data_IF_261204466738
#
_entry.id   IF_261204466738
#
_cell.length_a   1.000
_cell.length_b   1.000
_cell.length_c   1.000
_cell.angle_alpha   90.00
_cell.angle_beta   90.00
_cell.angle_gamma   90.00
#
_symmetry.space_group_name_H-M   'P 1'
#
loop_
_entity.id
_entity.type
_entity.pdbx_description
1 polymer ?
#
# COMPACT_ATOMS: atom_id res chain seq x y z
N UNK A 1 -26.41 -6.09 -2.46
CA UNK A 1 -26.35 -6.33 -1.01
C UNK A 1 -26.43 -4.44 -0.63
N UNK A 2 -27.95 -4.08 -0.11
CA UNK A 2 -27.16 -3.09 0.64
C UNK A 2 -26.39 -2.89 2.27
N UNK A 3 -24.97 -2.07 1.49
CA UNK A 3 -24.22 -2.35 2.61
C UNK A 3 -24.92 -1.14 3.89
N UNK A 4 -25.26 -1.00 4.73
CA UNK A 4 -25.19 -0.73 5.46
C UNK A 4 -24.28 0.15 6.56
N UNK A 5 -25.03 1.93 5.86
CA UNK A 5 -24.08 2.95 5.79
C UNK A 5 -23.32 3.15 7.33
N UNK A 6 -24.07 2.44 8.25
CA UNK A 6 -23.53 3.10 9.75
C UNK A 6 -21.36 1.88 9.68
N UNK A 7 -22.15 0.70 9.12
CA UNK A 7 -20.59 0.03 8.54
C UNK A 7 -20.11 0.10 8.06
N UNK A 8 -20.39 1.01 6.70
CA UNK A 8 -19.42 1.61 6.05
C UNK A 8 -18.74 2.89 6.56
N UNK A 9 -19.32 3.95 7.78
CA UNK A 9 -18.90 4.97 8.05
C UNK A 9 -17.73 4.33 9.46
N UNK A 10 -18.21 3.57 9.75
CA UNK A 10 -17.12 2.89 10.93
C UNK A 10 -16.02 2.30 9.79
N UNK A 11 -16.07 1.63 9.19
CA UNK A 11 -14.92 1.16 8.76
C UNK A 11 -13.83 2.54 7.60
N UNK A 12 -14.87 3.39 7.17
CA UNK A 12 -13.79 4.50 6.37
C UNK A 12 -13.39 5.62 7.40
N UNK A 13 -14.01 6.05 8.52
CA UNK A 13 -13.59 6.50 9.76
C UNK A 13 -12.80 5.80 10.77
N UNK A 14 -13.20 4.89 11.31
CA UNK A 14 -12.71 4.21 12.60
C UNK A 14 -11.44 3.46 12.65
N UNK A 15 -10.99 3.62 11.26
CA UNK A 15 -9.30 3.66 10.94
C UNK A 15 -8.46 2.09 10.96
N UNK A 16 -9.89 1.81 10.53
CA UNK A 16 -9.30 -0.18 10.34
C UNK A 16 -8.16 -0.32 10.07
N UNK A 17 -6.71 -0.47 11.23
CA UNK A 17 -5.90 -0.86 10.80
C UNK A 17 -5.80 -2.21 10.44
N UNK A 18 -6.12 -2.25 8.85
CA UNK A 18 -5.76 -2.99 8.31
C UNK A 18 -4.86 -4.20 8.35
N UNK A 19 -4.61 -5.68 8.88
CA UNK A 19 -3.54 -6.21 9.48
C UNK A 19 -2.80 -6.54 8.71
N UNK A 20 -3.79 -6.59 7.23
CA UNK A 20 -3.29 -6.95 6.01
C UNK A 20 -2.33 -5.63 5.12
N UNK A 21 -1.10 -5.42 5.52
CA UNK A 21 -0.37 -4.28 4.68
C UNK A 21 -0.44 -4.47 3.32
N UNK A 22 -1.24 -3.16 2.84
CA UNK A 22 -1.05 -3.65 1.19
C UNK A 22 0.08 -2.91 0.75
N UNK A 23 1.01 -3.86 -0.17
CA UNK A 23 2.15 -4.00 -0.39
C UNK A 23 2.46 -2.80 -1.61
N UNK A 24 1.44 -2.57 -2.25
CA UNK A 24 1.14 -1.36 -3.25
C UNK A 24 1.39 -0.14 -2.53
N UNK A 25 0.83 -0.15 -1.20
CA UNK A 25 1.09 0.98 -0.33
C UNK A 25 2.31 1.42 0.46
N UNK A 26 3.20 0.10 0.44
CA UNK A 26 4.42 -0.15 0.84
C UNK A 26 5.72 0.75 -0.14
N UNK A 27 5.09 -0.08 -1.42
CA UNK A 27 6.16 0.76 -2.57
C UNK A 27 6.08 1.48 -2.93
N UNK A 28 4.95 2.46 -2.82
CA UNK A 28 4.29 4.12 -2.78
C UNK A 28 5.08 4.90 -2.03
N UNK A 29 5.13 4.36 -0.30
CA UNK A 29 6.06 5.02 0.47
C UNK A 29 7.35 4.97 0.21
N UNK A 30 8.07 3.69 -0.01
CA UNK A 30 9.58 3.86 -0.56
C UNK A 30 10.08 4.44 -1.89
N UNK A 31 8.73 4.51 -2.66
CA UNK A 31 9.29 5.43 -4.38
C UNK A 31 9.70 6.91 -3.88
N UNK A 32 8.06 7.23 -2.86
CA UNK A 32 8.39 8.34 -2.18
C UNK A 32 9.17 9.00 -1.27
N UNK A 33 10.03 7.80 -0.63
CA UNK A 33 10.98 8.40 0.13
C UNK A 33 12.47 8.61 -0.58
N UNK A 34 12.31 7.47 -1.81
CA UNK A 34 13.82 7.43 -2.36
C UNK A 34 13.98 8.98 -3.58
N UNK A 35 12.50 9.36 -3.54
CA UNK A 35 12.39 11.03 -4.12
C UNK A 35 12.86 11.67 -3.48
N UNK A 36 12.24 11.80 -1.91
CA UNK A 36 12.77 12.70 -0.89
C UNK A 36 13.89 13.24 -0.43
N UNK A 37 15.08 11.68 -0.20
CA UNK A 37 15.96 11.60 0.64
C UNK A 37 16.90 10.92 -0.49
N UNK A 38 18.18 10.88 -0.23
CA UNK A 38 19.16 10.31 -0.96
C UNK A 38 19.26 8.87 -0.50
N UNK A 39 18.96 8.98 0.72
CA UNK A 39 19.39 7.26 1.76
C UNK A 39 18.23 6.29 0.91
N UNK A 40 19.19 4.94 1.19
CA UNK A 40 18.02 4.19 0.55
C UNK A 40 18.07 3.70 1.95
N UNK A 41 16.58 2.87 2.11
CA UNK A 41 15.91 2.24 2.99
C UNK A 41 15.90 0.69 2.62
N UNK A 42 16.30 0.22 2.10
CA UNK A 42 16.54 -1.08 1.78
C UNK A 42 15.86 -1.91 2.45
N UNK A 43 17.27 -2.04 3.56
CA UNK A 43 16.75 -2.90 4.73
C UNK A 43 15.80 -2.22 5.37
N UNK A 44 14.95 -1.26 5.44
CA UNK A 44 13.58 -1.39 5.92
C UNK A 44 12.39 -1.34 5.24
N UNK A 45 13.00 -1.51 3.80
CA UNK A 45 12.11 -1.89 3.10
C UNK A 45 11.57 -3.60 3.05
N UNK A 46 12.78 -4.12 2.83
CA UNK A 46 12.65 -5.73 2.97
C UNK A 46 12.10 -6.27 4.22
N UNK A 47 12.33 -5.70 5.29
CA UNK A 47 11.71 -5.86 6.66
C UNK A 47 9.85 -5.64 6.55
N UNK A 48 9.64 -4.70 6.17
CA UNK A 48 8.38 -4.22 5.98
C UNK A 48 7.83 -5.46 4.86
N UNK A 49 8.45 -5.64 3.84
CA UNK A 49 7.75 -6.98 3.19
C UNK A 49 7.67 -8.12 3.63
N UNK A 50 8.79 -8.56 4.14
CA UNK A 50 8.38 -9.55 5.13
C UNK A 50 7.58 -9.52 5.76
N UNK A 51 7.01 -8.69 6.82
CA UNK A 51 6.10 -8.26 7.63
C UNK A 51 5.01 -8.69 7.10
N UNK A 52 4.68 -7.70 5.86
CA UNK A 52 3.05 -7.95 5.25
C UNK A 52 3.03 -9.42 4.35
N UNK A 53 3.84 -10.03 4.19
CA UNK A 53 3.81 -11.62 3.80
C UNK A 53 3.87 -12.27 4.95
N UNK A 54 4.34 -12.24 6.39
CA UNK A 54 3.74 -12.88 7.36
C UNK A 54 2.41 -12.56 8.03
N UNK A 55 1.87 -11.17 7.78
CA UNK A 55 0.60 -10.96 8.38
C UNK A 55 -0.17 -11.34 7.42
N UNK A 56 -0.41 -11.34 6.15
CA UNK A 56 -0.72 -12.53 4.87
C UNK A 56 -1.17 -13.48 5.46
N UNK A 57 0.07 -14.21 5.15
CA UNK A 57 -0.08 -15.81 5.61
C UNK A 57 -0.76 -15.98 6.80
N UNK A 58 -0.98 -15.36 8.25
CA UNK A 58 -1.59 -15.35 9.36
C UNK A 58 -2.93 -15.50 9.88
N UNK A 59 -3.63 -13.96 8.69
CA UNK A 59 -4.65 -13.53 8.99
C UNK A 59 -4.98 -14.93 7.42
N UNK A 60 -4.75 -15.66 6.47
CA UNK A 60 -5.15 -16.56 5.93
C UNK A 60 -5.22 -17.66 6.96
N UNK A 61 -4.15 -18.48 7.50
CA UNK A 61 -4.07 -19.01 8.72
C UNK A 61 -5.40 -19.11 10.05
N UNK A 62 -5.46 -17.88 10.07
CA UNK A 62 -6.48 -17.62 11.33
C UNK A 62 -7.84 -17.84 10.66
N UNK A 63 -8.26 -17.59 9.15
CA UNK A 63 -9.40 -17.82 8.64
C UNK A 63 -9.47 -19.32 8.97
N UNK A 64 -8.30 -20.24 8.30
CA UNK A 64 -8.93 -21.84 8.54
C UNK A 64 -8.61 -22.38 8.97
N UNK A 65 -8.25 -22.36 10.76
CA UNK A 65 -8.36 -22.62 12.02
C UNK A 65 -9.73 -22.20 12.49
N UNK A 66 -10.09 -21.45 12.47
CA UNK A 66 -11.78 -21.16 12.50
C UNK A 66 -11.45 -20.30 14.40
N UNK A 67 -12.55 -20.54 14.53
CA UNK A 67 -13.12 -19.99 16.17
C UNK A 67 -12.13 -20.55 17.21
N UNK A 68 -11.34 -21.82 17.20
CA UNK A 68 -10.92 -22.18 18.58
C UNK A 68 -9.40 -21.55 18.23
N UNK A 69 -9.07 -21.16 19.43
CA UNK A 69 -7.66 -20.51 20.29
C UNK A 69 -6.87 -21.29 19.69
N UNK A 70 -6.39 -21.85 18.69
CA UNK A 70 -5.22 -22.53 18.67
C UNK A 70 -4.35 -21.75 18.02
N UNK A 71 -4.63 -20.55 18.09
CA UNK A 71 -3.52 -19.37 18.00
C UNK A 71 -1.78 -19.92 18.77
N UNK A 72 -2.28 -20.41 19.65
CA UNK A 72 -0.86 -20.91 20.64
C UNK A 72 -0.37 -21.76 19.78
N UNK A 73 -1.18 -22.78 19.21
CA UNK A 73 -0.71 -23.69 18.47
C UNK A 73 0.21 -23.69 17.26
N UNK A 74 -0.13 -22.77 16.78
CA UNK A 74 0.50 -22.08 15.43
C UNK A 74 1.89 -21.30 16.00
N UNK A 75 2.00 -20.84 17.17
CA UNK A 75 3.31 -20.03 17.28
C UNK A 75 4.42 -21.43 18.38
N UNK A 76 3.43 -22.30 19.23
CA UNK A 76 4.32 -23.64 19.30
C UNK A 76 4.72 -24.49 17.95
N UNK A 77 4.12 -24.49 17.00
CA UNK A 77 4.21 -25.29 15.82
C UNK A 77 5.71 -24.53 15.24
N UNK A 78 5.77 -23.39 15.30
CA UNK A 78 6.50 -22.10 14.80
C UNK A 78 7.61 -21.96 15.32
N UNK A 79 7.86 -22.40 16.94
CA UNK A 79 8.81 -21.80 17.43
C UNK A 79 9.78 -23.45 17.62
N UNK A 80 9.02 -24.64 16.98
CA UNK A 80 9.52 -25.94 17.08
C UNK A 80 10.33 -26.12 15.75
N UNK A 81 9.94 -25.23 14.72
CA UNK A 81 10.59 -25.46 13.38
C UNK A 81 9.71 -26.36 12.21
N UNK A 82 8.57 -26.32 12.60
CA UNK A 82 7.01 -26.98 12.15
C UNK A 82 7.29 -26.49 10.78
N UNK A 83 7.57 -27.19 9.41
CA UNK A 83 7.41 -26.75 8.36
C UNK A 83 5.50 -26.79 7.72
N UNK A 84 4.69 -27.40 8.45
CA UNK A 84 3.38 -26.98 8.27
C UNK A 84 2.97 -27.18 9.67
N UNK A 85 1.40 -26.87 9.40
CA UNK A 85 0.33 -26.43 10.42
C UNK A 85 -1.02 -27.46 10.15
N UNK A 86 -1.41 -28.65 10.34
CA UNK A 86 -2.89 -28.87 9.75
C UNK A 86 -3.06 -29.07 8.20
N UNK A 87 -2.02 -29.41 7.87
CA UNK A 87 -1.73 -29.78 6.33
C UNK A 87 -1.47 -28.24 6.02
N UNK A 88 -1.26 -26.98 6.39
CA UNK A 88 -1.29 -25.78 6.19
C UNK A 88 0.48 -25.70 5.89
N UNK A 89 0.87 -25.57 4.77
CA UNK A 89 2.54 -25.46 4.48
C UNK A 89 2.59 -23.54 5.18
N UNK A 90 3.91 -23.95 6.14
CA UNK A 90 5.14 -22.56 6.69
C UNK A 90 5.37 -21.96 5.59
N UNK A 91 4.96 -20.49 5.20
CA UNK A 91 6.34 -19.94 4.03
C UNK A 91 7.65 -20.31 4.94
N UNK A 92 8.79 -20.74 4.03
CA UNK A 92 9.82 -21.03 4.42
C UNK A 92 10.58 -19.83 5.21
N UNK A 93 10.63 -18.86 4.22
CA UNK A 93 11.20 -17.27 5.84
C UNK A 93 10.74 -17.43 6.66
N UNK A 94 9.34 -17.52 6.81
CA UNK A 94 8.81 -17.63 8.39
C UNK A 94 9.63 -19.13 9.34
N UNK A 95 9.75 -19.88 8.53
CA UNK A 95 10.64 -21.26 9.45
C UNK A 95 12.23 -20.97 9.63
N UNK A 96 12.82 -20.35 8.67
CA UNK A 96 13.64 -19.92 8.56
C UNK A 96 14.39 -18.69 9.92
N UNK A 97 13.08 -17.79 10.02
CA UNK A 97 13.21 -16.68 11.30
C UNK A 97 12.84 -16.99 12.58
N UNK A 98 12.05 -18.21 12.30
CA UNK A 98 12.06 -18.91 14.01
C UNK A 98 12.90 -19.65 14.28
N UNK A 99 13.61 -20.35 13.11
CA UNK A 99 14.83 -21.34 13.61
C UNK A 99 16.21 -19.95 14.04
N UNK A 100 16.42 -19.06 13.34
CA UNK A 100 17.18 -18.09 13.50
C UNK A 100 17.45 -17.35 15.01
N UNK A 101 15.90 -17.90 16.04
CA UNK A 101 16.05 -16.77 16.99
C UNK A 101 17.09 -16.49 17.88
N UNK A 102 17.65 -15.47 18.16
CA UNK A 102 18.89 -15.29 19.24
C UNK A 102 17.70 -15.36 20.57
N UNK A 103 18.84 -15.66 21.84
CA UNK A 103 17.82 -15.99 22.87
C UNK A 103 17.27 -14.23 23.28
N UNK A 104 18.06 -13.37 22.57
CA UNK A 104 17.35 -12.06 23.13
C UNK A 104 17.04 -11.48 21.57
N UNK A 105 15.58 -11.22 20.90
CA UNK A 105 15.44 -10.88 19.77
C UNK A 105 15.09 -8.84 20.14
N UNK A 106 16.15 -8.13 19.93
CA UNK A 106 16.06 -7.16 19.87
C UNK A 106 15.74 -6.05 18.57
N UNK A 107 14.38 -5.64 19.02
CA UNK A 107 13.78 -4.98 17.78
C UNK A 107 13.07 -5.82 16.59
N UNK A 108 13.03 -5.29 15.56
CA UNK A 108 11.98 -5.38 14.39
C UNK A 108 12.26 -6.99 14.05
N UNK A 109 11.88 -8.04 14.36
CA UNK A 109 11.86 -9.36 13.53
C UNK A 109 10.77 -10.22 13.17
N UNK A 110 10.43 -11.19 12.41
CA UNK A 110 9.51 -11.48 12.33
C UNK A 110 8.71 -12.41 13.14
N UNK A 111 9.55 -13.05 14.06
CA UNK A 111 8.89 -13.62 15.41
C UNK A 111 8.27 -13.03 16.57
N UNK A 112 8.87 -11.60 16.57
CA UNK A 112 8.52 -10.47 17.30
C UNK A 112 6.55 -10.42 16.30
N UNK A 113 6.84 -9.67 15.13
CA UNK A 113 5.92 -9.73 14.73
C UNK A 113 4.59 -10.67 14.65
N UNK A 114 4.79 -11.86 14.40
CA UNK A 114 3.89 -12.87 14.91
C UNK A 114 3.32 -13.09 15.88
N UNK A 115 4.64 -13.18 17.00
CA UNK A 115 4.16 -13.21 18.68
C UNK A 115 3.11 -12.05 19.06
N UNK A 116 3.47 -10.95 18.59
CA UNK A 116 2.58 -9.90 18.96
C UNK A 116 1.15 -9.69 18.09
N UNK A 117 1.19 -10.61 17.07
CA UNK A 117 -0.39 -10.36 16.31
C UNK A 117 -1.14 -11.52 16.91
N UNK A 118 -0.63 -13.01 17.20
CA UNK A 118 -1.33 -13.89 17.89
C UNK A 118 -1.65 -13.00 19.52
N UNK A 119 -0.76 -12.72 20.39
CA UNK A 119 -1.25 -12.30 21.83
C UNK A 119 -2.18 -11.05 21.56
N UNK A 120 -2.27 -10.44 20.62
CA UNK A 120 -3.25 -9.00 19.95
C UNK A 120 -4.42 -9.43 19.52
N UNK A 121 -4.42 -10.63 19.02
CA UNK A 121 -5.58 -11.32 18.27
C UNK A 121 -6.83 -12.10 19.22
N UNK A 122 -7.63 -11.52 19.13
CA UNK A 122 -9.03 -11.51 20.15
C UNK A 122 -10.02 -12.01 18.81
N UNK A 123 -10.78 -13.35 18.45
CA UNK A 123 -11.45 -13.45 17.57
C UNK A 123 -12.51 -13.31 18.23
N UNK A 124 -13.30 -12.68 18.10
CA UNK A 124 -15.03 -12.29 18.82
C UNK A 124 -15.96 -12.41 17.44
N UNK A 125 -16.62 -13.79 17.71
CA UNK A 125 -17.72 -13.92 16.45
C UNK A 125 -17.32 -13.98 15.20
N UNK A 126 -16.15 -14.08 14.94
CA UNK A 126 -15.96 -14.49 13.11
C UNK A 126 -15.25 -13.42 12.47
N UNK A 127 -14.85 -12.27 13.74
CA UNK A 127 -14.21 -10.81 13.36
C UNK A 127 -13.23 -10.95 14.06
N UNK A 128 -11.82 -10.87 13.73
CA UNK A 128 -10.97 -10.50 14.04
C UNK A 128 -10.43 -9.00 14.42
N UNK A 129 -10.77 -8.38 15.87
CA UNK A 129 -9.82 -7.06 15.95
C UNK A 129 -8.51 -7.36 16.55
N UNK A 130 -7.68 -6.60 15.20
CA UNK A 130 -5.92 -6.68 15.61
C UNK A 130 -6.11 -5.51 16.32
N UNK A 131 -5.37 -5.75 17.17
CA UNK A 131 -4.49 -4.69 17.80
C UNK A 131 -2.74 -4.66 17.03
N UNK A 132 -2.35 -4.41 16.30
CA UNK A 132 -0.84 -4.60 15.98
C UNK A 132 0.36 -3.94 16.54
N UNK A 133 0.75 -4.13 17.83
CA UNK A 133 2.33 -3.57 17.98
C UNK A 133 3.16 -3.24 17.72
N UNK A 134 3.22 -4.24 16.51
CA UNK A 134 4.22 -4.17 15.16
C UNK A 134 4.07 -2.97 14.25
N UNK A 135 3.08 -2.34 13.85
CA UNK A 135 3.03 -1.66 13.09
C UNK A 135 3.20 0.18 13.45
N UNK A 136 2.80 -0.05 15.19
CA UNK A 136 3.13 1.10 15.54
C UNK A 136 5.12 1.10 15.52
N UNK A 137 5.98 -0.14 15.63
CA UNK A 137 7.35 -0.13 15.80
C UNK A 137 7.91 -0.06 14.64
N UNK A 138 7.05 -0.41 13.59
CA UNK A 138 7.12 0.45 11.73
C UNK A 138 7.65 1.92 11.95
N UNK A 139 5.99 2.06 12.55
CA UNK A 139 5.92 3.83 12.33
C UNK A 139 7.30 4.51 12.82
N UNK A 140 7.62 4.07 14.27
CA UNK A 140 8.67 4.48 14.63
C UNK A 140 9.97 4.61 13.96
N UNK A 141 10.47 3.26 13.67
CA UNK A 141 11.50 3.21 12.47
C UNK A 141 11.28 4.18 11.69
N UNK A 142 10.53 4.02 10.54
CA UNK A 142 10.41 5.09 9.56
C UNK A 142 10.71 6.50 9.90
N UNK A 143 9.74 6.98 11.08
CA UNK A 143 9.96 8.04 11.89
C UNK A 143 11.54 8.72 12.45
N UNK A 144 12.21 7.33 13.22
CA UNK A 144 13.87 7.75 12.98
C UNK A 144 14.30 7.88 11.97
N UNK A 145 14.33 7.11 10.98
CA UNK A 145 15.06 6.78 9.38
C UNK A 145 15.15 8.19 8.54
N UNK A 146 13.81 9.00 8.71
CA UNK A 146 13.35 10.00 8.27
C UNK A 146 13.97 11.67 9.11
N UNK A 147 14.36 10.94 10.38
CA UNK A 147 14.86 11.79 10.82
C UNK A 147 15.99 12.34 11.23
N UNK A 148 16.51 11.15 10.60
CA UNK A 148 17.87 10.89 10.72
C UNK A 148 18.67 11.80 9.54
N UNK A 149 17.89 11.99 8.61
CA UNK A 149 18.64 12.28 7.06
C UNK A 149 18.21 14.27 7.51
N UNK A 150 17.66 14.96 8.46
CA UNK A 150 17.79 16.68 8.26
C UNK A 150 18.98 16.40 9.20
N UNK A 151 19.96 16.65 7.97
CA UNK A 151 20.93 17.58 8.52
C UNK A 151 20.99 18.79 9.69
N UNK A 152 21.80 19.02 10.39
CA UNK A 152 21.66 20.39 11.21
C UNK A 152 21.71 21.58 10.43
N UNK A 153 22.29 21.67 9.09
CA UNK A 153 22.15 22.57 8.42
C UNK A 153 20.78 22.98 7.44
N UNK A 154 20.35 21.92 7.28
CA UNK A 154 18.86 21.99 6.88
C UNK A 154 17.86 22.76 7.27
N UNK A 155 18.17 22.39 8.82
CA UNK A 155 17.07 22.63 9.72
C UNK A 155 16.54 24.29 9.81
N UNK A 156 17.60 25.13 9.28
CA UNK A 156 17.96 26.68 9.37
C UNK A 156 17.47 26.97 8.07
N UNK A 157 17.21 26.70 6.69
CA UNK A 157 16.67 27.11 5.77
C UNK A 157 15.05 26.80 5.79
N UNK A 158 14.60 28.24 5.38
CA UNK A 158 13.25 28.07 5.19
C UNK A 158 12.63 27.34 3.96
N UNK A 159 11.86 26.12 3.90
CA UNK A 159 11.58 25.57 3.13
C UNK A 159 11.80 25.81 1.17
N UNK A 160 12.82 24.71 1.24
CA UNK A 160 13.13 24.02 -0.19
C UNK A 160 11.57 23.74 -0.32
N UNK A 161 11.27 24.31 -1.34
CA UNK A 161 9.83 23.83 -1.64
C UNK A 161 9.81 22.81 -2.21
N UNK A 162 8.21 21.95 -0.89
CA UNK A 162 7.83 20.43 -0.98
C UNK A 162 7.62 19.89 -1.87
N UNK A 163 7.64 18.68 -2.03
CA UNK A 163 7.42 18.07 -3.34
C UNK A 163 5.84 18.08 -3.37
N UNK A 164 5.38 18.52 -4.22
CA UNK A 164 3.85 18.59 -4.66
C UNK A 164 3.68 17.40 -5.20
N UNK A 165 2.58 16.67 -4.46
CA UNK A 165 2.20 15.17 -4.57
C UNK A 165 0.35 15.18 -4.96
N UNK A 166 -0.19 15.06 -6.07
CA UNK A 166 -1.32 14.59 -6.26
C UNK A 166 -1.77 13.18 -6.31
N UNK A 167 -2.75 13.12 -5.64
CA UNK A 167 -3.46 11.33 -5.65
C UNK A 167 -5.00 11.63 -5.66
N UNK A 168 -5.33 11.23 -7.08
CA UNK A 168 -6.95 11.17 -7.79
C UNK A 168 -7.07 10.17 -7.22
N UNK A 169 -8.38 9.97 -7.11
CA UNK A 169 -9.18 9.07 -6.54
C UNK A 169 -8.91 8.60 -4.72
N UNK A 170 -9.00 9.35 -3.96
CA UNK A 170 -8.24 9.46 -3.06
C UNK A 170 -9.19 8.59 -1.97
N UNK A 171 -9.95 8.73 -2.09
CA UNK A 171 -10.97 7.88 -1.30
C UNK A 171 -11.59 8.81 -0.18
N UNK A 172 -11.49 8.35 0.98
CA UNK A 172 -11.46 9.19 2.58
C UNK A 172 -10.33 9.07 2.90
N UNK A 173 -9.12 9.46 2.29
CA UNK A 173 -8.20 9.92 2.40
C UNK A 173 -7.12 8.09 2.75
N UNK A 174 -7.37 7.51 2.31
CA UNK A 174 -6.99 6.01 2.35
C UNK A 174 -5.58 5.57 2.37
N UNK A 175 -4.81 6.35 1.68
CA UNK A 175 -3.55 6.23 1.50
C UNK A 175 -3.09 7.23 2.03
N UNK A 176 -3.37 8.34 1.93
CA UNK A 176 -2.79 9.68 3.06
C UNK A 176 -2.34 9.40 4.18
N UNK A 177 -3.28 8.22 4.38
CA UNK A 177 -3.42 8.22 6.05
C UNK A 177 -2.10 7.51 6.46
N UNK A 178 -1.91 6.59 5.35
CA UNK A 178 -0.22 5.78 5.57
C UNK A 178 0.74 6.68 5.07
N UNK A 179 0.83 7.62 4.07
CA UNK A 179 1.77 8.32 4.20
C UNK A 179 2.08 9.92 5.46
N UNK A 180 0.88 9.76 6.30
CA UNK A 180 0.97 10.77 7.93
C UNK A 180 1.19 9.52 8.82
N UNK A 181 0.91 8.64 9.24
CA UNK A 181 1.06 7.55 10.25
C UNK A 181 2.79 7.10 9.73
N UNK A 182 3.39 7.28 8.65
CA UNK A 182 4.50 6.57 8.81
C UNK A 182 6.03 8.15 8.59
N UNK A 183 4.99 8.90 8.63
CA UNK A 183 5.78 10.99 8.89
C UNK A 183 5.98 11.25 7.55
N UNK A 184 5.34 10.46 6.65
CA UNK A 184 6.24 11.33 5.04
C UNK A 184 5.58 11.99 4.65
N UNK A 185 3.98 12.27 5.01
CA UNK A 185 3.00 13.67 5.43
C UNK A 185 3.53 14.87 5.01
N UNK A 186 4.34 15.08 6.00
CA UNK A 186 5.09 16.48 6.63
C UNK A 186 6.20 16.58 5.81
N UNK A 187 6.56 16.57 4.50
CA UNK A 187 7.82 16.48 3.63
C UNK A 187 7.18 16.39 2.82
N UNK A 188 5.87 16.52 2.12
CA UNK A 188 5.03 16.90 0.56
C UNK A 188 4.29 18.04 0.86
N UNK A 189 3.95 18.62 -0.20
CA UNK A 189 2.44 19.39 -0.48
C UNK A 189 1.51 18.49 -0.96
N UNK A 190 0.75 17.52 -0.37
CA UNK A 190 -0.15 16.56 -0.68
C UNK A 190 -1.70 17.45 -1.08
N UNK A 191 -2.18 17.11 -1.95
CA UNK A 191 -3.63 16.80 -2.97
C UNK A 191 -4.18 15.91 -3.02
N UNK A 192 -5.17 15.36 -2.38
CA UNK A 192 -6.28 14.60 -2.80
C UNK A 192 -7.24 15.08 -3.45
N UNK A 193 -7.47 13.99 -4.77
CA UNK A 193 -9.19 14.49 -5.68
C UNK A 193 -9.55 13.08 -5.38
N UNK A 194 -11.33 13.54 -5.15
CA UNK A 194 -12.13 12.50 -5.39
C UNK A 194 -13.25 13.00 -5.99
N UNK A 195 -14.01 12.18 -6.88
CA UNK A 195 -15.21 12.73 -7.32
C UNK A 195 -16.56 12.41 -6.48
N UNK A 196 -16.55 11.80 -5.26
CA UNK A 196 -17.32 11.54 -4.42
C UNK A 196 -17.77 13.26 -2.94
N UNK A 197 -18.32 13.37 -3.01
CA UNK A 197 -18.16 14.67 -2.44
C UNK A 197 -17.74 14.10 -1.33
N UNK A 198 -18.51 13.25 -0.30
CA UNK A 198 -19.00 12.69 0.47
C UNK A 198 -17.37 12.14 1.09
N UNK A 199 -16.57 10.84 0.22
CA UNK A 199 -14.93 10.95 0.50
C UNK A 199 -14.40 12.45 0.76
N UNK A 200 -14.59 12.82 0.23
CA UNK A 200 -13.19 14.57 0.27
C UNK A 200 -14.07 14.60 1.93
N UNK A 201 -15.13 14.89 2.43
CA UNK A 201 -15.69 15.17 3.70
C UNK A 201 -14.96 14.41 4.70
N UNK A 202 -15.21 13.10 4.44
CA UNK A 202 -14.51 12.60 5.37
C UNK A 202 -13.22 12.66 5.44
N UNK A 203 -12.26 12.44 4.23
CA UNK A 203 -11.00 13.34 4.22
C UNK A 203 -10.63 14.48 4.93
N UNK A 204 -11.11 15.46 4.91
CA UNK A 204 -11.00 16.76 5.43
C UNK A 204 -11.34 16.96 6.90
N UNK A 205 -12.26 15.88 7.21
CA UNK A 205 -12.72 15.80 8.92
C UNK A 205 -11.37 14.69 9.58
N UNK A 206 -11.08 14.21 8.66
CA UNK A 206 -9.90 13.02 9.48
C UNK A 206 -8.50 13.61 9.52
N UNK A 207 -8.14 14.54 8.58
CA UNK A 207 -6.94 15.28 8.10
C UNK A 207 -7.52 16.92 8.16
N UNK A 208 -7.88 17.73 9.22
CA UNK A 208 -8.10 18.97 8.73
C UNK A 208 -6.72 20.22 8.34
N UNK A 209 -7.04 20.73 7.35
CA UNK A 209 -5.75 21.02 6.47
C UNK A 209 -4.70 20.89 5.85
N UNK A 210 -5.34 19.81 5.31
CA UNK A 210 -4.57 18.98 4.41
C UNK A 210 -5.63 19.44 3.03
N UNK A 211 -5.15 19.58 2.00
CA UNK A 211 -5.97 19.87 0.89
C UNK A 211 -6.47 18.83 -0.20
N UNK A 212 -7.81 18.38 0.31
CA UNK A 212 -8.70 17.60 -0.43
C UNK A 212 -9.84 18.22 -1.25
N UNK A 213 -10.06 17.78 -1.97
CA UNK A 213 -11.34 18.63 -3.59
C UNK A 213 -12.07 17.75 -4.02
N UNK A 214 -12.92 17.93 -4.23
CA UNK A 214 -13.95 17.55 -5.04
C UNK A 214 -13.45 17.45 -6.81
N UNK A 215 -13.19 16.84 -7.48
CA UNK A 215 -12.84 17.14 -8.25
C UNK A 215 -13.07 15.43 -9.66
N UNK A 216 -12.27 15.87 -10.85
CA UNK A 216 -13.09 14.60 -12.00
C UNK A 216 -11.30 14.47 -12.43
N UNK A 217 -11.05 13.27 -12.32
CA UNK A 217 -9.81 12.57 -12.88
C UNK A 217 -9.62 12.76 -14.54
N UNK A 218 -10.46 13.00 -15.15
CA UNK A 218 -10.96 13.11 -16.64
C UNK A 218 -10.39 14.92 -16.88
N UNK A 219 -10.66 15.51 -16.15
CA UNK A 219 -10.65 17.04 -15.89
C UNK A 219 -9.31 17.68 -15.10
N UNK A 220 -8.45 17.31 -14.67
CA UNK A 220 -7.96 17.69 -13.55
C UNK A 220 -7.62 19.34 -12.89
N UNK A 221 -8.25 19.88 -12.57
CA UNK A 221 -8.21 21.53 -12.58
C UNK A 221 -6.74 22.20 -12.13
N UNK A 222 -5.48 21.06 -12.84
CA UNK A 222 -4.52 22.03 -12.64
C UNK A 222 -3.77 22.40 -13.91
N UNK A 223 -2.97 23.08 -13.65
CA UNK A 223 -1.82 23.51 -14.77
C UNK A 223 -0.91 22.09 -15.26
N UNK A 224 -0.73 22.45 -16.40
CA UNK A 224 0.44 21.10 -17.21
C UNK A 224 1.36 21.06 -15.97
N UNK A 225 2.01 20.05 -15.34
CA UNK A 225 3.25 19.84 -14.66
C UNK A 225 2.93 20.91 -13.53
N UNK A 226 2.25 20.33 -12.52
CA UNK A 226 1.88 21.33 -11.89
C UNK A 226 2.15 20.75 -10.10
N UNK A 227 2.37 19.10 -10.57
CA UNK A 227 2.57 18.66 -9.56
C UNK A 227 3.88 17.59 -9.68
N UNK A 228 4.77 17.26 -8.66
CA UNK A 228 6.05 16.62 -8.52
C UNK A 228 5.36 15.21 -8.98
N UNK A 229 5.07 14.67 -8.20
CA UNK A 229 4.35 13.05 -7.97
C UNK A 229 2.76 13.06 -7.88
N UNK A 230 2.46 11.71 -8.97
CA UNK A 230 1.13 11.41 -8.74
C UNK A 230 0.99 10.22 -8.33
N UNK A 231 0.32 9.64 -7.37
CA UNK A 231 -0.23 8.73 -7.03
C UNK A 231 -1.79 8.12 -7.59
N UNK A 232 -1.65 6.60 -7.74
CA UNK A 232 -2.81 6.64 -8.69
C UNK A 232 -3.19 5.13 -8.40
N UNK A 233 -4.02 4.77 -7.27
CA UNK A 233 -4.25 3.40 -6.58
C UNK A 233 -5.78 2.97 -7.11
N UNK A 234 -6.21 1.57 -7.69
CA UNK A 234 -7.26 0.94 -7.54
C UNK A 234 -8.53 1.90 -8.13
N UNK A 235 -7.75 2.39 -9.50
CA UNK A 235 -8.74 3.32 -10.00
C UNK A 235 -9.07 2.90 -11.72
N UNK A 236 -7.87 3.00 -12.21
CA UNK A 236 -8.22 2.53 -13.98
C UNK A 236 -8.79 0.78 -14.63
N UNK A 237 -9.02 0.50 -13.46
CA UNK A 237 -9.89 -0.83 -13.73
C UNK A 237 -11.02 -0.70 -13.57
N UNK A 238 -11.74 0.34 -13.30
CA UNK A 238 -13.12 0.86 -13.04
C UNK A 238 -13.53 1.56 -13.89
N UNK A 239 -12.85 2.23 -15.19
CA UNK A 239 -12.85 3.34 -16.14
C UNK A 239 -13.44 2.14 -17.61
N UNK A 240 -14.18 2.61 -18.26
CA UNK A 240 -14.43 2.69 -19.61
C UNK A 240 -13.35 2.61 -20.00
N UNK A 241 -13.17 2.40 -21.13
CA UNK A 241 -11.88 2.16 -22.53
C UNK A 241 -11.18 3.45 -22.62
N UNK A 242 -12.33 4.43 -22.93
CA UNK A 242 -12.15 6.11 -23.29
C UNK A 242 -12.05 6.93 -22.01
N UNK A 243 -12.87 6.39 -20.86
CA UNK A 243 -12.19 6.91 -19.67
C UNK A 243 -10.92 6.66 -19.03
N UNK A 244 -10.22 5.05 -19.51
CA UNK A 244 -8.74 4.96 -18.67
C UNK A 244 -7.80 6.31 -19.72
N UNK A 245 -7.92 6.10 -21.37
CA UNK A 245 -7.29 6.96 -21.93
C UNK A 245 -7.40 8.41 -21.49
N UNK A 246 -8.55 9.06 -21.40
CA UNK A 246 -8.46 9.96 -20.57
C UNK A 246 -8.12 10.63 -19.28
N UNK A 247 -7.87 9.46 -18.06
CA UNK A 247 -7.68 9.58 -17.22
C UNK A 247 -5.84 9.55 -17.27
N UNK A 248 -5.65 8.61 -18.09
CA UNK A 248 -4.14 8.50 -18.15
C UNK A 248 -3.19 9.99 -18.51
N UNK A 249 -4.22 10.73 -19.61
CA UNK A 249 -3.41 11.99 -20.55
C UNK A 249 -3.47 12.81 -19.09
N UNK A 250 -4.86 12.98 -18.10
CA UNK A 250 -4.48 14.02 -17.29
C UNK A 250 -3.76 13.62 -16.53
N UNK A 251 -3.40 12.47 -15.66
CA UNK A 251 -2.86 12.45 -14.96
C UNK A 251 -1.09 12.34 -15.28
N UNK A 252 -0.57 12.24 -16.72
CA UNK A 252 0.34 12.44 -16.99
C UNK A 252 0.67 13.95 -17.24
N UNK A 253 -0.36 14.64 -17.91
CA UNK A 253 -0.25 16.32 -17.90
C UNK A 253 0.53 16.84 -16.69
N UNK A 254 -0.67 16.98 -15.89
CA UNK A 254 -0.32 17.51 -14.26
C UNK A 254 1.05 17.18 -13.68
N UNK A 255 1.46 15.78 -14.26
CA UNK A 255 2.85 15.52 -13.48
C UNK A 255 4.29 15.77 -14.18
N UNK A 256 5.11 15.84 -13.20
CA UNK A 256 6.35 16.58 -14.11
C UNK A 256 7.39 15.23 -14.21
N UNK A 257 7.04 14.52 -12.65
CA UNK A 257 8.93 13.76 -12.40
C UNK A 257 8.37 12.51 -12.12
N UNK A 258 7.07 12.02 -11.58
CA UNK A 258 6.81 10.80 -11.58
C UNK A 258 5.42 10.13 -11.06
N UNK A 259 5.17 9.48 -11.74
CA UNK A 259 3.72 8.18 -10.99
C UNK A 259 4.29 6.80 -10.19
N UNK A 260 3.68 7.03 -8.85
CA UNK A 260 3.15 5.07 -8.53
C UNK A 260 1.67 4.64 -8.79
N UNK A 261 1.13 4.08 -9.75
CA UNK A 261 0.11 3.65 -10.11
C UNK A 261 -0.22 1.98 -9.46
N UNK A 262 -0.51 1.73 -8.72
CA UNK A 262 -1.22 0.55 -8.41
C UNK A 262 -2.22 -0.32 -9.08
N UNK A 263 -2.56 -1.43 -9.46
CA UNK A 263 -3.40 -2.06 -10.04
C UNK A 263 -3.64 -3.49 -9.36
N UNK A 264 -4.66 -3.62 -8.86
CA UNK A 264 -5.24 -5.06 -8.38
C UNK A 264 -5.74 -6.33 -9.55
N UNK A 265 -6.08 -5.74 -10.56
CA UNK A 265 -6.46 -6.15 -11.32
C UNK A 265 -5.82 -6.25 -13.32
N UNK A 266 -4.56 -6.82 -13.03
CA UNK A 266 -3.67 -6.41 -14.41
C UNK A 266 -2.96 -8.12 -14.60
N UNK A 267 -3.41 -8.20 -15.99
CA UNK A 267 -2.31 -9.17 -16.42
C UNK A 267 -1.44 -9.45 -17.54
N UNK A 268 -0.60 -10.53 -18.26
CA UNK A 268 0.70 -10.23 -19.46
C UNK A 268 -0.77 -10.87 -20.01
N UNK A 269 -1.59 -10.12 -20.88
CA UNK A 269 -2.59 -10.41 -21.65
C UNK A 269 -2.29 -9.31 -22.92
N UNK A 270 -2.94 -9.49 -24.25
CA UNK A 270 -2.38 -9.08 -25.27
C UNK A 270 -2.95 -7.52 -25.26
N UNK A 271 -4.12 -7.68 -24.68
CA UNK A 271 -5.48 -6.41 -24.81
C UNK A 271 -6.05 -6.89 -24.14
N UNK A 272 -6.52 -5.61 -23.44
CA UNK A 272 -7.58 -5.51 -21.78
C UNK A 272 -8.91 -6.19 -22.36
N UNK A 273 -9.36 -7.05 -21.55
CA UNK A 273 -10.84 -7.56 -21.14
C UNK A 273 -11.75 -6.35 -20.23
N UNK A 274 -12.58 -5.59 -21.44
CA UNK A 274 -13.18 -5.20 -20.87
C UNK A 274 -14.82 -5.48 -20.50
N UNK A 275 -14.77 -5.76 -18.94
CA UNK A 275 -16.13 -5.89 -18.11
C UNK A 275 -17.01 -5.01 -17.59
N UNK A 276 -18.20 -4.41 -18.22
CA UNK A 276 -18.83 -3.44 -17.90
C UNK A 276 -19.75 -4.30 -16.59
N UNK A 277 -19.94 -3.59 -15.08
CA UNK A 277 -20.37 -3.52 -13.95
C UNK A 277 -21.45 -2.67 -13.82
N UNK A 278 -23.00 -2.62 -14.11
CA UNK A 278 -23.88 -1.77 -13.80
C UNK A 278 -23.51 -0.31 -13.79
N UNK A 279 -23.03 0.28 -13.33
CA UNK A 279 -22.20 2.24 -13.44
C UNK A 279 -20.91 1.60 -13.61
N UNK A 280 -20.06 1.35 -13.30
CA UNK A 280 -18.47 1.26 -13.44
C UNK A 280 -18.04 -0.07 -14.42
N UNK A 281 -16.91 -0.43 -14.21
CA UNK A 281 -16.18 -1.49 -15.23
C UNK A 281 -15.32 -2.19 -14.11
N UNK A 282 -14.94 -3.67 -13.95
CA UNK A 282 -14.35 -4.72 -13.47
C UNK A 282 -13.45 -5.13 -15.25
N UNK A 283 -12.43 -4.12 -15.14
CA UNK A 283 -11.12 -4.37 -15.81
C UNK A 283 -10.32 -5.42 -15.70
N UNK A 284 -9.82 -6.75 -16.71
CA UNK A 284 -8.64 -6.76 -16.70
C UNK A 284 -8.08 -6.45 -17.57
N UNK A 285 -6.70 -5.58 -17.05
CA UNK A 285 -6.16 -4.66 -17.66
C UNK A 285 -4.95 -5.56 -18.50
N UNK A 286 -4.61 -5.59 -19.82
CA UNK A 286 -3.16 -5.55 -19.98
C UNK A 286 -2.20 -4.62 -19.85
N UNK A 287 -0.94 -5.42 -19.03
CA UNK A 287 0.20 -4.71 -18.61
C UNK A 287 1.05 -3.92 -20.02
N UNK A 288 1.07 -4.78 -21.24
CA UNK A 288 1.58 -4.20 -22.20
C UNK A 288 0.94 -2.70 -22.76
N UNK A 289 -0.15 -2.83 -22.55
CA UNK A 289 -0.65 -1.73 -23.51
C UNK A 289 -0.92 -0.54 -22.28
N UNK A 290 -1.19 -0.72 -21.12
CA UNK A 290 -1.24 0.18 -19.93
C UNK A 290 0.56 0.71 -19.88
N UNK A 291 1.54 -0.25 -20.13
CA UNK A 291 2.71 0.22 -20.96
C UNK A 291 3.23 1.14 -22.03
N UNK A 292 2.41 0.66 -23.09
CA UNK A 292 2.55 1.39 -23.91
C UNK A 292 2.07 3.15 -24.43
N UNK A 293 0.58 2.85 -23.10
CA UNK A 293 -0.09 4.46 -22.65
C UNK A 293 0.62 5.41 -22.05
N UNK A 294 1.49 5.06 -20.88
CA UNK A 294 2.03 5.71 -20.30
C UNK A 294 3.41 6.32 -21.00
N UNK A 295 3.92 5.35 -21.95
CA UNK A 295 4.85 5.57 -22.37
C UNK A 295 4.88 6.42 -23.54
N UNK A 296 3.56 6.57 -24.40
CA UNK A 296 3.11 7.60 -25.03
C UNK A 296 2.91 8.75 -24.76
N UNK A 297 2.91 9.24 -23.51
CA UNK A 297 2.98 10.30 -22.94
C UNK A 297 4.53 10.88 -22.10
N UNK A 298 5.06 10.20 -22.48
CA UNK A 298 6.53 10.33 -21.69
C UNK A 298 7.06 9.94 -20.77
N UNK A 299 6.45 8.98 -20.45
CA UNK A 299 6.69 8.38 -18.86
C UNK A 299 7.01 7.11 -19.43
N UNK A 300 8.52 6.22 -18.48
CA UNK A 300 9.08 5.21 -18.96
C UNK A 300 8.83 4.34 -17.34
N UNK A 301 8.05 3.16 -17.39
CA UNK A 301 7.70 2.66 -16.39
C UNK A 301 8.70 1.04 -16.32
N UNK A 302 9.27 1.20 -14.83
CA UNK A 302 9.61 -0.31 -14.12
C UNK A 302 8.38 -0.76 -13.61
N UNK A 303 7.76 -2.38 -14.06
CA UNK A 303 7.05 -2.98 -13.45
C UNK A 303 7.46 -3.97 -12.68
N UNK A 304 6.34 -3.85 -11.19
CA UNK A 304 6.56 -4.70 -9.95
C UNK A 304 5.36 -5.60 -10.22
N UNK A 305 5.19 -6.71 -10.62
CA UNK A 305 4.26 -7.78 -10.34
C UNK A 305 4.51 -8.07 -9.14
N UNK A 306 3.48 -7.94 -8.15
CA UNK A 306 3.80 -8.07 -6.55
C UNK A 306 3.86 -9.74 -6.21
N UNK A 307 3.87 -10.51 -6.66
CA UNK A 307 3.43 -12.01 -6.08
C UNK A 307 5.20 -12.57 -6.92
N UNK A 308 5.65 -12.27 -8.00
CA UNK A 308 6.97 -12.07 -8.26
C UNK A 308 7.94 -11.56 -7.45
N UNK A 309 7.81 -10.55 -7.22
CA UNK A 309 8.44 -9.71 -6.26
C UNK A 309 9.04 -9.90 -5.07
N UNK A 310 7.68 -10.54 -4.31
CA UNK A 310 7.44 -10.96 -3.17
C UNK A 310 8.21 -12.86 -3.08
N UNK A 311 8.31 -13.47 -4.27
CA UNK A 311 8.82 -14.62 -4.25
C UNK A 311 10.56 -14.66 -4.22
N UNK A 312 10.94 -13.46 -5.67
CA UNK A 312 12.45 -13.18 -5.20
C UNK A 312 12.99 -12.59 -4.12
N UNK A 313 12.49 -11.79 -3.73
CA UNK A 313 13.36 -11.06 -2.54
C UNK A 313 12.87 -11.55 -0.66
N UNK A 314 11.89 -12.24 -0.46
CA UNK A 314 11.53 -13.01 0.28
C UNK A 314 11.01 -14.72 0.81
N UNK A 315 11.44 -15.23 -1.08
CA UNK A 315 11.11 -16.42 -1.36
C UNK A 315 9.82 -16.77 -0.83
N UNK A 316 8.74 -15.89 -0.68
CA UNK A 316 7.34 -16.10 -0.67
C UNK A 316 6.15 -16.10 -1.70
N UNK A 317 5.80 -17.22 -1.94
CA UNK A 317 5.16 -17.86 -3.14
C UNK A 317 4.02 -17.39 -2.83
N UNK A 318 3.10 -17.61 -2.24
CA UNK A 318 1.79 -17.03 -2.12
C UNK A 318 1.16 -15.78 -2.04
N UNK A 319 0.36 -14.71 -2.88
CA UNK A 319 -0.09 -14.11 -2.72
C UNK A 319 -1.58 -13.75 -2.67
N UNK A 320 -1.96 -12.90 -1.93
CA UNK A 320 -3.23 -12.76 -1.67
C UNK A 320 -3.92 -12.36 -3.51
N UNK A 321 -3.24 -11.45 -4.08
CA UNK A 321 -3.75 -11.38 -5.30
C UNK A 321 -2.47 -11.44 -6.53
N UNK A 322 -2.78 -12.41 -7.32
CA UNK A 322 -1.46 -12.53 -8.67
C UNK A 322 -2.05 -11.45 -9.67
N UNK A 323 -2.73 -11.04 -9.66
CA UNK A 323 -2.85 -9.71 -10.92
C UNK A 323 -2.59 -8.94 -9.94
N UNK A 324 -2.01 -8.41 -9.22
CA UNK A 324 -1.63 -6.73 -7.94
C UNK A 324 -0.53 -6.49 -9.30
N UNK A 325 -0.15 -5.19 -9.26
CA UNK A 325 0.80 -4.72 -10.31
C UNK A 325 1.33 -3.04 -9.89
N UNK A 326 2.65 -3.00 -9.37
CA UNK A 326 2.60 -1.55 -9.60
C UNK A 326 3.38 -0.87 -10.77
N UNK A 327 2.97 0.24 -11.30
CA UNK A 327 4.28 0.66 -12.07
C UNK A 327 4.66 1.99 -10.97
N UNK A 328 5.54 1.91 -11.35
CA UNK A 328 7.15 3.30 -10.70
C UNK A 328 7.04 3.63 -12.45
N UNK A 329 6.46 5.27 -12.67
CA UNK A 329 6.69 5.79 -13.49
C UNK A 329 7.80 7.19 -13.47
N UNK A 330 9.11 7.28 -14.17
CA UNK A 330 9.74 8.31 -14.27
C UNK A 330 9.52 9.29 -15.36
N UNK A 331 9.31 10.35 -15.46
CA UNK A 331 9.33 11.10 -16.93
C UNK A 331 10.87 11.53 -17.67
N UNK A 332 10.58 10.94 -19.46
CA UNK A 332 11.69 10.21 -20.09
C UNK A 332 12.09 11.72 -20.37
#
# INVERSE_FOLDING_TARGET
MQHDAGMLRDYLVGGVEDPRINLQSVLSRHFLARALTAKCFSALMEQEYRFAAAMNWLTEMASRIGDTGDLDLVLYALRRGAESIEGIEIPGFIVQAFAALPAKADGLTIPNYIESFLSGTRLVKGQAKFHNPSLETFRKLWHKALRAERSPHQRSKPSSQLLSVLEPACGSANDYRFLHAYGLARLVNYTGLDLCARNIENACALFPGVSFRVGNVFEIAAPDKAFDFCFVHDLFEHLSPEGLQAAVKEVCRVTRRGLCVGFFNMDEIRDHQVRPVEEYHWNLLSMARMRELFAGWGFAAQVVQIGTFLRQQIGYEQTHNPNAYTFLLSAA
#
